data_IF_616756426070
#
_entry.id   IF_616756426070
#
_cell.length_a   1.000
_cell.length_b   1.000
_cell.length_c   1.000
_cell.angle_alpha   90.00
_cell.angle_beta   90.00
_cell.angle_gamma   90.00
#
_symmetry.space_group_name_H-M   'P 1'
#
loop_
_entity.id
_entity.type
_entity.pdbx_description
1 polymer ?
#
# COMPACT_ATOMS: atom_id res chain seq x y z
N UNK A 1 -1.04 1.00 -18.94
CA UNK A 1 -1.58 1.04 -17.90
C UNK A 1 -3.00 0.78 -17.14
N UNK A 2 -3.68 -0.12 -18.07
CA UNK A 2 -4.66 -1.14 -17.24
C UNK A 2 -4.39 -1.99 -16.41
N UNK A 3 -3.15 -2.40 -16.52
CA UNK A 3 -2.60 -3.59 -15.21
C UNK A 3 -1.90 -2.66 -14.14
N UNK A 4 -1.50 -1.38 -14.49
CA UNK A 4 -1.17 -0.58 -13.25
C UNK A 4 -2.57 -0.52 -12.41
N UNK A 5 -3.53 0.35 -12.95
CA UNK A 5 -4.85 0.63 -12.73
C UNK A 5 -5.52 -1.19 -11.76
N UNK A 6 -5.19 -1.82 -12.22
CA UNK A 6 -6.04 -2.91 -11.57
C UNK A 6 -4.67 -3.19 -10.57
N UNK A 7 -3.35 -3.35 -10.51
CA UNK A 7 -2.93 -3.02 -9.16
C UNK A 7 -2.85 -2.39 -8.50
N UNK A 8 -3.11 -1.21 -8.94
CA UNK A 8 -3.49 0.21 -7.85
C UNK A 8 -4.81 -0.24 -6.67
N UNK A 9 -5.65 -1.03 -7.29
CA UNK A 9 -6.50 -1.51 -6.77
C UNK A 9 -6.70 -2.52 -6.28
N UNK A 10 -5.65 -3.37 -6.53
CA UNK A 10 -5.21 -4.51 -5.68
C UNK A 10 -4.41 -3.99 -4.51
N UNK A 11 -3.60 -2.70 -4.08
CA UNK A 11 -2.98 -2.40 -3.12
C UNK A 11 -4.31 -1.80 -2.04
N UNK A 12 -5.15 -1.26 -2.79
CA UNK A 12 -6.26 -0.45 -1.78
C UNK A 12 -7.43 -1.57 -1.61
N UNK A 13 -7.35 -2.82 -2.04
CA UNK A 13 -7.79 -3.75 -0.86
C UNK A 13 -7.25 -4.26 -0.11
N UNK A 14 -5.68 -4.75 -0.61
CA UNK A 14 -5.19 -5.22 1.00
C UNK A 14 -5.19 -3.53 2.52
N UNK A 15 -5.17 -2.55 1.55
CA UNK A 15 -5.33 -1.27 2.41
C UNK A 15 -6.11 -1.60 3.34
N UNK A 16 -7.46 -1.86 2.87
CA UNK A 16 -9.01 -2.08 3.34
C UNK A 16 -8.83 -3.24 4.42
N UNK A 17 -8.21 -4.56 3.46
CA UNK A 17 -8.29 -5.93 4.75
C UNK A 17 -7.63 -5.47 5.90
N UNK A 18 -6.11 -4.58 5.73
CA UNK A 18 -5.24 -4.66 6.89
C UNK A 18 -6.07 -3.62 7.98
N UNK A 19 -6.92 -2.20 7.74
CA UNK A 19 -7.68 -1.75 8.28
C UNK A 19 -9.06 -2.17 9.13
N UNK A 20 -9.28 -3.26 8.14
CA UNK A 20 -10.83 -4.24 8.93
C UNK A 20 -10.12 -5.13 10.03
N UNK A 21 -8.43 -5.41 9.93
CA UNK A 21 -8.38 -6.63 10.92
C UNK A 21 -8.93 -5.98 12.56
N UNK A 22 -8.53 -7.09 13.70
CA UNK A 22 -9.00 -6.87 15.11
C UNK A 22 -7.80 -6.58 15.47
N UNK A 23 -6.85 -5.29 15.51
CA UNK A 23 -6.20 -4.93 16.24
C UNK A 23 -5.71 -5.10 17.87
N UNK A 24 -6.74 -5.50 18.07
CA UNK A 24 -6.68 -6.07 19.81
C UNK A 24 -6.13 -7.56 19.81
N UNK A 25 -6.11 -8.01 18.72
CA UNK A 25 -5.05 -9.34 18.97
C UNK A 25 -3.84 -9.54 18.26
N UNK A 26 -2.93 -10.43 18.45
CA UNK A 26 -1.79 -10.45 18.43
C UNK A 26 -1.81 -10.97 16.29
N UNK A 27 -2.38 -11.85 16.65
CA UNK A 27 -2.83 -12.56 15.42
C UNK A 27 -3.57 -11.27 14.52
N UNK A 28 -4.50 -10.90 15.10
CA UNK A 28 -4.99 -9.94 14.13
C UNK A 28 -3.99 -8.63 13.30
N UNK A 29 -3.08 -8.37 14.48
CA UNK A 29 -2.31 -6.81 14.02
C UNK A 29 -0.97 -7.49 13.34
N UNK A 30 -0.40 -8.73 13.42
CA UNK A 30 0.03 -9.66 12.78
C UNK A 30 -0.62 -9.40 11.36
N UNK A 31 -1.75 -9.64 10.86
CA UNK A 31 -2.06 -9.87 9.59
C UNK A 31 -2.56 -8.35 9.15
N UNK A 32 -2.99 -7.54 9.69
CA UNK A 32 -2.50 -6.17 9.31
C UNK A 32 -1.48 -5.46 8.90
N UNK A 33 0.01 -5.92 9.68
CA UNK A 33 1.26 -5.49 9.23
C UNK A 33 1.45 -6.41 7.45
N UNK A 34 0.93 -7.53 7.60
CA UNK A 34 1.44 -8.19 6.24
C UNK A 34 0.55 -7.71 5.13
N UNK A 35 -0.67 -7.15 5.35
CA UNK A 35 -1.39 -7.31 4.26
C UNK A 35 -0.78 -5.42 4.12
N UNK A 36 -0.52 -4.62 4.93
CA UNK A 36 -0.11 -3.91 4.44
C UNK A 36 1.36 -3.33 3.88
N UNK A 37 2.13 -3.60 4.50
CA UNK A 37 3.33 -4.59 3.32
C UNK A 37 2.80 -4.95 2.07
N UNK A 38 1.80 -5.85 1.78
CA UNK A 38 1.56 -5.85 0.59
C UNK A 38 0.83 -5.43 0.17
N UNK A 39 0.17 -4.10 0.38
CA UNK A 39 0.07 -2.69 -0.05
C UNK A 39 0.89 -1.66 -0.78
N UNK A 40 2.27 -1.71 0.17
CA UNK A 40 2.99 -1.16 0.27
C UNK A 40 4.07 -1.44 -1.56
N UNK A 41 4.03 -2.77 -1.09
CA UNK A 41 5.27 -3.38 -2.22
C UNK A 41 4.18 -3.67 -3.86
N UNK A 42 2.65 -3.49 -3.56
CA UNK A 42 2.46 -3.18 -5.16
C UNK A 42 2.28 -1.81 -5.36
N UNK A 43 2.45 -0.83 -4.37
CA UNK A 43 2.61 0.33 -5.09
C UNK A 43 3.58 0.71 -5.45
N UNK A 44 5.03 0.17 -4.72
CA UNK A 44 6.53 0.53 -5.23
C UNK A 44 6.50 -0.43 -6.25
N UNK A 45 5.82 -1.47 -6.89
CA UNK A 45 6.07 -2.20 -8.14
C UNK A 45 5.53 -1.28 -9.16
N UNK A 46 4.46 -0.71 -9.00
CA UNK A 46 3.37 0.09 -10.11
C UNK A 46 4.59 1.58 -10.23
N UNK A 47 4.97 1.84 -9.40
CA UNK A 47 5.57 3.39 -9.48
C UNK A 47 6.78 3.07 -10.27
N UNK A 48 7.57 1.72 -9.79
CA UNK A 48 9.03 1.78 -10.35
C UNK A 48 8.77 0.69 -11.46
N UNK A 49 8.03 0.03 -11.91
CA UNK A 49 7.93 -0.75 -13.22
C UNK A 49 6.70 -0.85 -14.21
N UNK A 50 5.52 0.40 -13.83
CA UNK A 50 4.78 0.53 -14.78
C UNK A 50 4.37 1.61 -15.18
N UNK A 51 4.07 2.85 -13.89
CA UNK A 51 4.21 4.11 -14.35
C UNK A 51 4.88 4.56 -15.40
N UNK A 52 6.16 4.07 -15.33
CA UNK A 52 7.43 4.61 -16.31
C UNK A 52 6.71 4.55 -17.80
N UNK A 53 6.43 3.20 -17.73
CA UNK A 53 5.92 2.90 -19.57
C UNK A 53 4.76 4.01 -20.21
N UNK A 54 4.17 4.30 -19.11
CA UNK A 54 2.87 5.28 -19.56
C UNK A 54 3.21 7.07 -18.85
N UNK A 55 4.46 7.74 -18.78
CA UNK A 55 4.40 8.82 -17.79
C UNK A 55 3.80 9.93 -18.45
N UNK A 56 4.10 9.77 -19.61
CA UNK A 56 4.03 11.49 -20.44
C UNK A 56 2.48 11.24 -20.61
N UNK A 57 1.20 10.56 -20.50
CA UNK A 57 0.02 10.46 -20.47
C UNK A 57 -0.81 10.56 -18.54
N UNK A 58 0.05 10.67 -17.99
CA UNK A 58 -0.30 11.10 -16.39
C UNK A 58 -0.49 12.14 -16.56
N UNK A 59 -1.11 12.96 -15.94
CA UNK A 59 -0.82 14.13 -14.92
C UNK A 59 -0.84 14.24 -13.63
N UNK A 60 -0.12 15.39 -13.32
CA UNK A 60 0.76 15.86 -12.22
C UNK A 60 -0.18 15.00 -10.92
N UNK A 61 -1.98 15.37 -11.08
CA UNK A 61 -2.63 14.79 -9.59
C UNK A 61 -3.12 13.41 -9.98
N UNK A 62 -2.67 12.55 -11.02
CA UNK A 62 -3.20 11.32 -11.05
C UNK A 62 -2.69 10.33 -9.94
N UNK A 63 -3.59 9.77 -9.11
CA UNK A 63 -3.42 8.40 -8.38
C UNK A 63 -2.03 7.29 -8.95
N UNK A 64 -1.52 7.52 -9.93
CA UNK A 64 -0.80 6.37 -10.63
C UNK A 64 0.39 7.49 -10.79
N UNK A 65 0.61 8.98 -10.57
CA UNK A 65 1.92 9.87 -10.23
C UNK A 65 2.55 9.31 -9.58
N UNK A 66 4.06 9.37 -9.80
CA UNK A 66 4.98 8.94 -8.86
C UNK A 66 5.18 9.05 -7.57
N UNK A 67 4.72 10.40 -7.34
CA UNK A 67 4.78 10.92 -6.01
C UNK A 67 3.55 10.53 -5.36
N UNK A 68 2.66 10.28 -6.00
CA UNK A 68 1.17 9.63 -5.32
C UNK A 68 1.60 8.30 -4.64
N UNK A 69 2.25 7.10 -5.56
CA UNK A 69 2.60 6.26 -5.22
C UNK A 69 3.89 6.30 -4.64
N UNK A 70 4.71 6.87 -4.31
CA UNK A 70 5.76 6.86 -3.15
C UNK A 70 4.45 7.50 -2.23
N UNK A 71 4.14 8.17 -1.83
CA UNK A 71 3.20 8.67 -1.02
C UNK A 71 2.26 7.71 0.01
N UNK A 72 1.74 6.74 -1.17
CA UNK A 72 1.24 5.61 -0.65
C UNK A 72 1.63 4.72 -0.13
N UNK A 73 2.86 4.56 -0.60
CA UNK A 73 3.99 3.31 -0.25
C UNK A 73 4.54 3.23 1.15
N UNK A 74 4.88 4.55 1.22
CA UNK A 74 5.46 5.17 2.56
C UNK A 74 4.05 4.79 3.95
N UNK A 75 2.77 5.32 3.48
CA UNK A 75 2.04 5.34 3.98
C UNK A 75 1.61 3.84 4.80
N UNK A 76 1.81 2.88 3.74
CA UNK A 76 1.11 1.81 4.33
C UNK A 76 2.66 0.69 4.85
N UNK A 77 3.73 1.10 4.54
CA UNK A 77 4.97 0.57 5.56
C UNK A 77 4.86 1.51 6.87
N UNK A 78 4.25 2.86 6.82
CA UNK A 78 4.02 3.45 8.20
C UNK A 78 3.43 2.84 8.81
N UNK A 79 2.02 2.38 8.81
CA UNK A 79 1.20 1.97 9.44
C UNK A 79 1.30 0.21 9.53
N UNK A 80 2.33 -0.21 8.65
CA UNK A 80 2.81 -1.86 8.86
C UNK A 80 3.77 -1.54 10.33
N UNK A 81 5.00 -0.61 10.24
CA UNK A 81 5.40 -0.18 11.57
C UNK A 81 4.76 -0.12 12.86
N UNK A 82 3.62 0.92 12.75
CA UNK A 82 2.66 0.84 13.90
C UNK A 82 2.10 -0.18 14.53
N UNK A 83 1.57 -1.32 13.34
CA UNK A 83 1.27 -2.13 14.05
C UNK A 83 2.19 -3.20 14.59
N UNK A 84 3.97 -2.89 14.21
CA UNK A 84 4.66 -3.85 15.25
C UNK A 84 4.79 -3.10 16.80
N UNK A 85 4.33 -1.95 16.54
CA UNK A 85 4.73 -1.11 17.90
C UNK A 85 3.13 -1.75 18.58
N UNK A 86 2.57 -1.65 18.24
CA UNK A 86 1.37 -1.85 18.79
C UNK A 86 1.46 -3.31 19.67
N UNK A 87 1.78 -4.48 18.63
CA UNK A 87 2.14 -6.08 18.92
C UNK A 87 3.20 -5.81 20.61
N UNK A 88 3.84 -5.08 20.21
CA UNK A 88 4.82 -5.06 21.29
C UNK A 88 3.99 -4.11 22.62
N UNK A 89 3.34 -3.75 22.73
CA UNK A 89 2.94 -3.10 23.79
C UNK A 89 1.95 -4.10 24.47
N UNK A 90 1.67 -5.21 23.52
CA UNK A 90 -0.06 -6.22 24.10
C UNK A 90 0.55 -7.21 25.14
#
# INVERSE_FOLDING_TARGET
YEKAAVLFNLAAVYSQLAAGQQIWTADGIKLAAGYFQKAAGVFAHVRDTLAPRFRIKLDKTSDLAEGTLHALCELMLAQAHECFVEKANL
#
